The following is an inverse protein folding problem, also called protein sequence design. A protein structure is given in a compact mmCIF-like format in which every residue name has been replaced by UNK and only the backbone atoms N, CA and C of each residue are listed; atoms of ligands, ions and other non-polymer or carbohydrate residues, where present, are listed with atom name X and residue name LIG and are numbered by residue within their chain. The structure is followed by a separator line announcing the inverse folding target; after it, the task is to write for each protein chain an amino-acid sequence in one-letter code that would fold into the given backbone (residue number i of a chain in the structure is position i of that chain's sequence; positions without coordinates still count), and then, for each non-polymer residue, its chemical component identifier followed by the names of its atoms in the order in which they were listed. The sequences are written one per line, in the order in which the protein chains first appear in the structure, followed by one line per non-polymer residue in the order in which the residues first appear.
data_IF_423172617809
#
_entry.id   IF_423172617809
#
_cell.length_a   1.000
_cell.length_b   1.000
_cell.length_c   1.000
_cell.angle_alpha   90.00
_cell.angle_beta   90.00
_cell.angle_gamma   90.00
#
_symmetry.space_group_name_H-M   'P 1'
#
loop_
_entity.id
_entity.type
_entity.pdbx_description
1 polymer ?
#
# COMPACT_ATOMS: atom_id res chain seq x y z
N UNK A 1 32.43 5.50 -3.68
CA UNK A 1 31.98 6.03 -5.06
C UNK A 1 30.82 6.82 -4.68
N UNK A 2 31.09 8.43 -5.27
CA UNK A 2 30.28 9.85 -5.20
C UNK A 2 29.10 9.61 -5.79
N UNK A 3 28.18 10.17 -5.84
CA UNK A 3 27.18 10.70 -6.38
C UNK A 3 26.91 11.57 -7.19
N UNK A 4 26.80 11.71 -8.54
CA UNK A 4 26.58 12.69 -9.09
C UNK A 4 24.95 12.75 -9.48
N UNK A 5 24.41 13.75 -9.26
CA UNK A 5 22.90 14.42 -9.74
C UNK A 5 22.99 15.50 -10.72
N UNK A 6 22.61 15.31 -11.96
CA UNK A 6 22.51 16.35 -13.15
C UNK A 6 21.53 16.88 -13.12
N UNK A 7 20.84 18.20 -12.55
CA UNK A 7 20.32 19.11 -13.07
C UNK A 7 20.20 19.79 -14.41
N UNK A 8 18.89 19.78 -14.86
CA UNK A 8 18.41 20.29 -15.95
C UNK A 8 17.79 20.90 -16.29
N UNK A 9 17.82 22.59 -15.93
CA UNK A 9 17.24 23.64 -15.66
C UNK A 9 16.85 24.20 -17.55
N UNK A 10 15.40 24.31 -17.90
CA UNK A 10 15.22 24.88 -19.06
C UNK A 10 13.20 25.18 -19.23
N UNK A 11 12.94 26.00 -19.41
CA UNK A 11 13.49 27.52 -20.15
C UNK A 11 11.52 28.61 -19.94
N UNK A 12 11.89 29.35 -19.60
CA UNK A 12 10.83 30.63 -19.69
C UNK A 12 10.23 30.57 -20.90
N UNK A 13 8.71 30.74 -20.87
CA UNK A 13 8.22 30.70 -22.27
C UNK A 13 6.85 31.28 -21.98
N UNK A 14 6.15 32.67 -21.59
CA UNK A 14 5.65 33.21 -21.80
C UNK A 14 4.74 33.45 -22.89
N UNK A 15 3.39 33.32 -23.24
CA UNK A 15 2.80 33.89 -24.68
C UNK A 15 1.52 33.48 -24.00
N UNK A 16 0.82 35.00 -23.88
CA UNK A 16 -0.42 35.32 -24.32
C UNK A 16 -1.05 35.04 -25.32
N UNK A 17 -2.44 35.18 -25.65
CA UNK A 17 -3.32 35.15 -26.95
C UNK A 17 -4.44 35.23 -26.30
N UNK A 18 -5.36 36.41 -26.33
CA UNK A 18 -6.83 36.16 -26.30
C UNK A 18 -7.03 36.72 -27.90
N UNK A 19 -7.88 36.01 -28.51
CA UNK A 19 -9.10 36.74 -28.91
C UNK A 19 -10.29 35.73 -29.26
N UNK A 20 -11.54 36.32 -28.68
CA UNK A 20 -12.62 36.71 -28.62
C UNK A 20 -13.66 36.10 -29.69
N UNK A 21 -14.89 35.48 -28.65
CA UNK A 21 -16.30 35.99 -29.56
C UNK A 21 -16.90 35.41 -30.81
N UNK A 22 -18.05 35.03 -30.62
CA UNK A 22 -19.16 34.51 -31.70
C UNK A 22 -19.49 33.36 -32.20
N UNK A 23 -20.61 32.61 -32.22
CA UNK A 23 -21.47 32.87 -31.82
C UNK A 23 -22.33 31.51 -32.59
N UNK A 24 -23.67 31.00 -31.24
CA UNK A 24 -25.33 31.15 -31.16
C UNK A 24 -25.39 30.08 -32.59
N UNK A 25 -26.80 29.16 -32.23
CA UNK A 25 -27.82 28.32 -33.07
C UNK A 25 -27.19 26.95 -32.66
N UNK A 26 -28.02 25.66 -31.88
CA UNK A 26 -29.42 25.85 -31.46
C UNK A 26 -29.43 24.88 -30.85
N UNK A 27 -30.87 24.42 -29.75
CA UNK A 27 -31.58 23.65 -29.96
C UNK A 27 -31.90 22.07 -29.90
N UNK A 28 -31.55 20.93 -29.49
CA UNK A 28 -31.89 19.84 -29.09
C UNK A 28 -32.78 19.97 -28.01
N UNK A 29 -34.00 19.88 -27.82
CA UNK A 29 -34.95 18.51 -27.45
C UNK A 29 -34.69 17.49 -26.24
N UNK A 30 -35.45 17.61 -25.62
CA UNK A 30 -36.10 16.70 -24.92
C UNK A 30 -35.44 15.19 -24.19
N UNK A 31 -35.31 15.30 -22.88
CA UNK A 31 -34.46 13.73 -22.06
C UNK A 31 -34.25 13.81 -20.74
N UNK A 32 -35.42 14.10 -19.88
CA UNK A 32 -35.23 13.18 -18.79
C UNK A 32 -34.91 12.52 -18.43
N UNK A 33 -33.91 11.78 -18.83
CA UNK A 33 -33.25 10.94 -18.24
C UNK A 33 -33.40 10.52 -17.08
N UNK A 34 -33.83 8.85 -16.15
CA UNK A 34 -34.27 8.54 -14.83
C UNK A 34 -32.11 9.20 -13.92
N UNK A 35 -32.41 9.73 -13.15
CA UNK A 35 -31.45 9.90 -12.40
C UNK A 35 -30.72 8.70 -12.12
N UNK A 36 -30.29 8.48 -13.01
CA UNK A 36 -29.05 6.91 -12.54
C UNK A 36 -27.70 7.37 -11.53
N UNK A 37 -28.63 7.14 -10.45
CA UNK A 37 -27.51 7.06 -9.42
C UNK A 37 -25.86 5.89 -9.42
N UNK A 38 -25.50 7.00 -10.04
CA UNK A 38 -23.92 6.87 -10.10
C UNK A 38 -23.82 6.65 -8.35
N UNK A 39 -24.00 5.71 -8.00
CA UNK A 39 -22.91 4.74 -7.04
C UNK A 39 -21.83 5.09 -7.27
N UNK A 40 -20.81 6.04 -7.76
CA UNK A 40 -19.42 6.31 -7.36
C UNK A 40 -18.76 4.97 -6.57
N UNK A 41 -18.26 3.83 -7.08
CA UNK A 41 -18.21 3.03 -6.69
C UNK A 41 -17.12 3.86 -6.18
N UNK A 42 -16.97 4.32 -4.64
CA UNK A 42 -16.10 4.24 -3.45
C UNK A 42 -14.63 3.62 -4.39
N UNK A 43 -13.77 4.34 -4.84
CA UNK A 43 -12.61 4.32 -4.94
C UNK A 43 -11.74 4.60 -3.78
N UNK A 44 -11.75 4.78 -2.31
CA UNK A 44 -10.63 5.09 -1.33
C UNK A 44 -10.04 4.46 -0.62
N UNK A 45 -9.83 2.84 -1.19
CA UNK A 45 -8.79 1.83 -0.94
C UNK A 45 -7.57 2.01 -1.43
N UNK A 46 -7.35 2.56 -2.80
CA UNK A 46 -5.79 2.36 -3.20
C UNK A 46 -4.95 3.31 -3.21
N UNK A 47 -5.33 5.06 -2.88
CA UNK A 47 -5.05 5.75 -2.38
C UNK A 47 -4.86 5.84 -1.24
N UNK A 48 -5.53 5.63 -0.23
CA UNK A 48 -5.15 5.84 1.12
C UNK A 48 -4.48 4.12 1.92
N UNK A 49 -3.83 3.22 1.01
CA UNK A 49 -3.38 2.05 1.23
C UNK A 49 -1.69 2.20 1.56
N UNK A 50 -1.86 1.57 3.16
CA UNK A 50 -0.30 2.04 3.02
C UNK A 50 1.12 1.30 2.73
N UNK A 51 0.06 -0.09 2.32
CA UNK A 51 1.12 -1.31 1.37
C UNK A 51 1.02 -0.82 0.56
N UNK A 52 0.13 -0.09 -0.70
CA UNK A 52 0.30 0.25 -2.06
C UNK A 52 1.35 1.27 -2.30
N UNK A 53 1.47 2.05 -1.30
CA UNK A 53 2.82 2.97 -0.87
C UNK A 53 4.14 2.64 -0.92
N UNK A 54 4.39 1.52 0.18
CA UNK A 54 5.12 0.88 0.17
C UNK A 54 5.48 0.10 -0.94
N UNK A 55 5.22 -0.59 -1.84
CA UNK A 55 5.20 -1.38 -3.27
C UNK A 55 5.42 -0.32 -4.01
N UNK A 56 4.79 0.51 -3.88
CA UNK A 56 5.32 1.81 -4.95
C UNK A 56 6.46 3.19 -4.78
N UNK A 57 7.12 2.20 -3.63
CA UNK A 57 8.17 3.26 -2.67
C UNK A 57 9.28 2.37 -3.61
N UNK A 58 9.25 0.94 -3.41
CA UNK A 58 10.42 -0.15 -4.04
C UNK A 58 10.33 -0.40 -5.18
N UNK A 59 9.40 0.03 -5.76
CA UNK A 59 9.34 -0.05 -7.29
C UNK A 59 10.18 1.28 -7.94
N UNK A 60 10.38 2.31 -7.41
CA UNK A 60 10.79 3.36 -6.94
C UNK A 60 12.68 3.39 -6.96
N UNK A 61 12.86 2.97 -6.04
CA UNK A 61 13.82 2.80 -4.95
C UNK A 61 14.16 1.55 -4.36
N UNK A 62 15.35 1.38 -3.83
CA UNK A 62 15.73 0.33 -2.49
C UNK A 62 16.12 0.98 -1.54
N UNK A 63 16.30 2.29 -1.40
CA UNK A 63 16.05 2.98 -0.33
C UNK A 63 15.32 2.95 1.01
N UNK A 64 16.38 3.05 2.37
CA UNK A 64 15.21 2.98 3.03
C UNK A 64 13.95 3.32 3.58
N UNK A 65 12.79 3.46 4.14
CA UNK A 65 11.42 4.22 4.08
C UNK A 65 11.13 4.53 5.70
N UNK A 66 10.81 5.81 6.04
CA UNK A 66 9.62 5.58 7.02
C UNK A 66 8.52 5.70 7.13
N UNK A 67 7.59 4.92 7.64
CA UNK A 67 6.53 4.70 7.53
C UNK A 67 5.49 5.92 7.93
N UNK A 68 6.93 6.56 8.78
CA UNK A 68 5.68 7.79 9.13
C UNK A 68 6.05 8.63 7.90
N UNK A 69 6.64 8.50 6.66
CA UNK A 69 6.46 9.45 5.31
C UNK A 69 5.19 8.91 4.53
N UNK A 70 4.87 7.33 4.98
CA UNK A 70 4.03 6.52 3.86
C UNK A 70 2.27 6.88 4.43
N UNK A 71 2.13 7.59 5.82
CA UNK A 71 1.07 7.49 6.32
C UNK A 71 1.05 8.83 6.67
N UNK A 72 -0.19 9.84 6.38
CA UNK A 72 -1.13 10.52 6.49
C UNK A 72 -1.86 11.01 8.37
N UNK A 73 -2.00 9.91 9.04
CA UNK A 73 -2.69 10.19 9.94
C UNK A 73 -1.40 9.69 11.34
N UNK A 74 -2.11 10.27 12.50
CA UNK A 74 -1.74 10.02 13.93
C UNK A 74 -1.42 8.29 14.01
N UNK A 75 0.00 7.96 14.20
CA UNK A 75 -0.04 6.89 15.18
C UNK A 75 1.42 6.67 16.11
N UNK A 76 1.48 5.59 16.95
CA UNK A 76 2.12 5.73 18.24
C UNK A 76 3.39 4.49 17.83
N UNK A 77 2.71 3.05 17.40
CA UNK A 77 3.38 1.87 17.15
C UNK A 77 2.78 1.19 15.87
N UNK A 78 3.34 0.75 14.71
CA UNK A 78 3.03 -0.68 13.89
C UNK A 78 3.07 -2.12 14.60
N UNK A 79 2.15 -2.63 14.06
CA UNK A 79 2.76 -4.02 14.37
C UNK A 79 2.62 -4.92 13.01
N UNK A 80 3.05 -6.39 12.72
CA UNK A 80 2.49 -7.01 11.16
C UNK A 80 2.62 -8.93 12.12
N UNK A 81 0.95 -8.84 11.83
CA UNK A 81 0.45 -10.14 12.54
C UNK A 81 -0.10 -11.07 11.45
N UNK A 82 -0.64 -12.28 11.57
CA UNK A 82 -0.99 -13.15 10.41
C UNK A 82 -2.33 -13.28 11.04
N UNK A 83 -3.29 -12.89 10.22
CA UNK A 83 -4.50 -13.52 10.48
C UNK A 83 -5.15 -14.25 9.42
N UNK A 84 -6.36 -15.10 9.18
CA UNK A 84 -6.91 -15.50 8.44
C UNK A 84 -7.89 -14.54 7.28
N UNK A 85 -7.24 -14.78 5.94
CA UNK A 85 -7.74 -13.84 4.97
C UNK A 85 -9.59 -13.64 5.60
N UNK A 86 -10.00 -14.30 5.46
CA UNK A 86 -11.75 -14.01 6.03
C UNK A 86 -12.55 -14.30 4.63
N UNK A 87 -13.75 -15.14 4.89
CA UNK A 87 -14.66 -15.40 4.18
C UNK A 87 -15.35 -14.07 3.48
N UNK A 88 -15.06 -13.23 3.81
CA UNK A 88 -16.06 -11.91 3.23
C UNK A 88 -14.95 -11.60 1.98
N UNK A 89 -13.90 -12.42 1.54
CA UNK A 89 -12.83 -12.05 0.13
C UNK A 89 -13.43 -13.02 -0.47
N UNK A 90 -13.88 -14.02 0.36
CA UNK A 90 -14.36 -15.19 -1.03
C UNK A 90 -15.58 -14.54 -2.05
N UNK A 91 -15.75 -13.06 -1.28
CA UNK A 91 -17.06 -12.71 -2.29
C UNK A 91 -17.24 -11.91 -3.88
N UNK A 92 -16.24 -12.30 -4.09
CA UNK A 92 -15.64 -12.07 -5.28
C UNK A 92 -15.92 -12.33 -6.39
N UNK A 93 -17.31 -12.74 -7.03
CA UNK A 93 -18.43 -13.86 -7.43
C UNK A 93 -19.36 -13.37 -7.08
N UNK A 94 -19.65 -13.37 -5.63
CA UNK A 94 -21.38 -13.57 -5.52
C UNK A 94 -22.30 -12.52 -5.23
N UNK A 95 -22.10 -11.51 -6.61
CA UNK A 95 -22.98 -10.38 -7.30
C UNK A 95 -22.97 -10.38 -8.41
N UNK A 96 -22.06 -11.44 -9.11
CA UNK A 96 -22.19 -11.54 -10.78
C UNK A 96 -21.15 -10.62 -11.31
N UNK A 97 -20.52 -9.73 -10.82
CA UNK A 97 -19.64 -8.62 -11.50
C UNK A 97 -18.18 -9.26 -11.15
N UNK A 98 -17.63 -9.53 -12.59
CA UNK A 98 -16.21 -9.83 -12.86
C UNK A 98 -15.64 -10.89 -12.50
N UNK A 99 -15.28 -12.05 -13.19
CA UNK A 99 -14.50 -12.98 -12.53
C UNK A 99 -13.00 -11.94 -12.02
N UNK A 100 -12.56 -12.19 -10.32
CA UNK A 100 -11.80 -12.31 -9.76
C UNK A 100 -10.89 -12.73 -9.81
N UNK A 101 -9.43 -12.59 -10.60
CA UNK A 101 -8.20 -13.20 -10.64
C UNK A 101 -8.35 -13.96 -9.79
N UNK A 102 -7.41 -15.13 -9.63
CA UNK A 102 -6.92 -16.04 -8.79
C UNK A 102 -5.87 -15.17 -7.78
N UNK A 103 -5.11 -14.47 -8.10
CA UNK A 103 -3.93 -13.48 -7.59
C UNK A 103 -5.23 -12.08 -6.34
N UNK A 104 -6.28 -12.50 -6.48
CA UNK A 104 -7.19 -11.04 -5.73
C UNK A 104 -8.06 -12.27 -4.65
N UNK A 105 -7.65 -13.49 -4.80
CA UNK A 105 -9.12 -14.63 -3.96
C UNK A 105 -8.13 -15.38 -3.46
N UNK A 106 -7.87 -14.87 -1.88
CA UNK A 106 -6.93 -16.02 -1.56
C UNK A 106 -7.60 -17.32 -0.65
N UNK A 107 -7.26 -18.34 -0.35
CA UNK A 107 -7.89 -19.53 -0.41
C UNK A 107 -8.71 -19.41 1.12
N UNK A 108 -9.34 -19.84 1.16
CA UNK A 108 -10.49 -19.79 2.60
C UNK A 108 -9.70 -20.54 3.68
N UNK A 109 -9.20 -19.67 4.51
CA UNK A 109 -8.83 -20.22 6.10
C UNK A 109 -6.83 -19.55 5.53
N UNK A 110 -6.28 -19.49 4.07
CA UNK A 110 -5.07 -18.66 4.24
C UNK A 110 -4.36 -17.55 5.37
N UNK A 111 -3.30 -18.07 5.46
CA UNK A 111 -3.13 -17.05 6.47
C UNK A 111 -2.26 -15.67 5.57
N UNK A 112 -2.64 -14.20 5.57
CA UNK A 112 -2.11 -13.61 5.66
C UNK A 112 -2.12 -12.62 6.47
N UNK A 113 -1.11 -11.97 6.11
CA UNK A 113 -0.12 -10.50 7.07
C UNK A 113 -1.19 -9.20 6.79
N UNK A 114 -1.41 -9.02 8.56
CA UNK A 114 -2.23 -7.45 8.62
C UNK A 114 -1.05 -7.06 9.62
N UNK A 115 -0.95 -5.45 8.25
CA UNK A 115 -0.29 -3.87 8.72
C UNK A 115 -1.30 -3.74 9.78
N UNK A 116 -0.71 -3.31 11.04
CA UNK A 116 -1.75 -2.67 12.34
C UNK A 116 -1.35 -1.56 12.80
N UNK A 117 -1.63 -0.09 12.89
CA UNK A 117 -1.05 0.73 13.51
C UNK A 117 -2.10 0.95 14.83
N UNK A 118 -1.67 1.98 15.87
CA UNK A 118 -2.11 1.91 17.17
C UNK A 118 -1.83 3.40 17.71
N UNK A 119 -2.21 3.59 18.34
CA UNK A 119 -2.08 5.11 18.68
C UNK A 119 -3.21 5.53 20.48
N UNK A 120 -2.74 5.38 21.41
CA UNK A 120 -2.74 5.63 22.79
C UNK A 120 -3.53 4.06 23.17
N UNK A 121 -2.78 2.67 22.78
CA UNK A 121 -3.60 1.63 22.71
C UNK A 121 -4.69 0.95 21.67
N UNK A 122 -5.41 2.04 21.22
CA UNK A 122 -6.22 2.15 20.31
C UNK A 122 -5.93 1.73 18.62
N UNK A 123 -6.05 0.48 18.35
CA UNK A 123 -6.28 0.42 16.36
C UNK A 123 -7.28 1.67 16.09
N UNK A 124 -6.05 2.24 15.03
CA UNK A 124 -6.47 3.77 14.48
C UNK A 124 -6.21 3.07 12.61
N UNK A 125 -5.84 2.45 12.32
CA UNK A 125 -5.19 1.82 10.94
C UNK A 125 -5.02 0.16 10.72
N UNK A 126 -5.75 -0.56 10.08
CA UNK A 126 -4.92 -2.58 9.25
C UNK A 126 -5.11 -2.18 8.24
N UNK A 127 -4.66 -2.87 7.60
CA UNK A 127 -4.71 -3.25 6.03
C UNK A 127 -4.19 -4.88 5.78
N UNK A 128 -4.82 -6.11 5.20
CA UNK A 128 -4.29 -7.13 4.81
C UNK A 128 -3.69 -7.14 3.94
N UNK A 129 -2.52 -7.03 3.83
CA UNK A 129 -0.90 -7.58 2.62
C UNK A 129 -1.71 -8.49 2.04
N UNK A 130 -1.97 -7.96 0.72
CA UNK A 130 -2.31 -9.58 -0.37
C UNK A 130 -1.05 -9.14 -1.90
N UNK A 131 -0.54 -8.14 -1.33
CA UNK A 131 0.50 -8.17 -2.39
C UNK A 131 2.02 -8.69 -2.22
N UNK A 132 2.30 -9.20 -2.73
CA UNK A 132 3.70 -10.13 -2.54
C UNK A 132 4.84 -9.46 -1.91
N UNK A 133 4.77 -8.38 -3.06
CA UNK A 133 6.16 -7.36 -2.64
C UNK A 133 5.66 -6.32 -1.91
N UNK A 134 4.48 -6.50 -0.87
CA UNK A 134 4.26 -5.80 0.31
C UNK A 134 4.24 -6.24 1.60
N UNK A 135 4.79 -8.01 1.48
CA UNK A 135 5.29 -8.28 2.48
C UNK A 135 5.90 -8.34 3.78
N UNK A 136 6.18 -8.21 4.71
CA UNK A 136 7.35 -8.32 5.50
C UNK A 136 7.89 -9.53 5.94
N UNK A 137 9.32 -9.27 6.87
CA UNK A 137 10.05 -10.18 7.27
C UNK A 137 9.14 -10.77 9.06
N UNK A 138 9.16 -12.02 9.27
CA UNK A 138 8.89 -12.81 10.05
C UNK A 138 9.24 -13.35 11.49
N UNK A 139 10.02 -13.40 12.60
CA UNK A 139 8.94 -12.75 12.95
C UNK A 139 9.42 -11.19 12.95
N UNK A 140 8.58 -10.07 13.46
CA UNK A 140 8.74 -8.71 13.38
C UNK A 140 8.53 -8.55 15.08
N UNK A 141 9.09 -7.12 15.66
CA UNK A 141 9.02 -7.14 16.51
C UNK A 141 7.52 -6.61 17.62
N UNK A 142 6.73 -7.10 18.19
CA UNK A 142 5.63 -6.73 18.32
C UNK A 142 5.49 -4.75 19.40
N UNK A 143 4.78 -4.07 18.67
CA UNK A 143 4.83 -2.87 18.78
C UNK A 143 6.27 -2.27 18.43
N UNK A 144 6.19 -1.84 17.43
CA UNK A 144 7.40 -1.12 16.86
C UNK A 144 7.56 0.00 16.24
N UNK A 145 7.79 1.09 17.56
CA UNK A 145 7.28 2.44 17.85
C UNK A 145 7.62 3.36 16.81
N UNK A 146 7.14 4.03 16.72
CA UNK A 146 7.08 5.50 15.11
C UNK A 146 8.53 6.01 15.07
N UNK A 147 9.61 6.02 16.23
CA UNK A 147 10.70 6.57 15.90
C UNK A 147 11.69 5.37 15.63
N UNK A 148 11.31 4.75 15.36
CA UNK A 148 12.06 2.98 15.18
C UNK A 148 11.17 2.45 13.96
N UNK A 149 10.44 3.16 13.14
CA UNK A 149 9.97 2.59 12.08
C UNK A 149 10.53 2.69 10.98
N UNK A 150 11.63 2.76 10.29
CA UNK A 150 12.08 2.43 9.25
C UNK A 150 12.43 1.08 8.57
N UNK A 151 11.67 0.51 7.36
CA UNK A 151 11.79 0.08 6.68
C UNK A 151 13.01 -0.39 5.28
N UNK A 152 13.58 -1.14 5.57
CA UNK A 152 14.60 -1.47 4.54
C UNK A 152 14.40 -3.26 3.88
N UNK A 153 14.60 -3.08 2.41
CA UNK A 153 14.58 -4.03 2.09
C UNK A 153 15.70 -5.31 2.24
N UNK A 154 15.03 -6.50 2.59
CA UNK A 154 15.82 -7.67 3.01
C UNK A 154 15.18 -8.95 2.16
N UNK A 155 15.72 -10.12 2.07
CA UNK A 155 15.56 -11.38 1.17
C UNK A 155 14.83 -12.57 2.26
N UNK A 156 13.96 -12.90 1.42
CA UNK A 156 13.36 -14.24 2.27
C UNK A 156 14.43 -15.70 1.93
N UNK A 157 13.93 -16.61 2.68
CA UNK A 157 14.76 -18.13 2.15
C UNK A 157 14.81 -18.08 1.05
N UNK A 158 13.95 -17.85 0.17
CA UNK A 158 13.41 -18.08 -1.31
C UNK A 158 13.60 -16.80 -2.31
N UNK A 159 14.25 -16.08 -1.64
CA UNK A 159 15.12 -14.75 -2.40
C UNK A 159 13.57 -14.02 -2.91
N UNK A 160 12.74 -14.16 -2.51
CA UNK A 160 11.71 -12.60 -2.60
C UNK A 160 12.23 -11.69 -1.74
N UNK A 161 11.77 -10.26 -2.18
CA UNK A 161 12.36 -9.71 -1.72
C UNK A 161 11.44 -8.71 -0.35
N UNK A 162 11.52 -8.87 1.05
CA UNK A 162 10.80 -8.61 1.91
C UNK A 162 10.84 -7.56 3.00
N UNK A 163 10.25 -6.16 3.66
CA UNK A 163 10.23 -5.38 4.23
C UNK A 163 10.76 -5.74 6.02
N UNK A 164 11.87 -5.16 6.42
CA UNK A 164 12.48 -5.44 7.60
C UNK A 164 12.62 -4.56 8.00
N UNK A 165 12.31 -4.29 9.31
CA UNK A 165 12.35 -2.86 10.72
C UNK A 165 14.39 -2.87 10.34
N UNK A 166 14.73 -1.98 10.37
CA UNK A 166 16.23 -1.24 10.23
C UNK A 166 16.45 -1.22 11.67
N UNK A 167 17.29 -2.18 12.09
CA UNK A 167 17.70 -2.19 13.34
C UNK A 167 17.30 -3.33 14.09
N UNK A 168 16.02 -3.52 13.84
CA UNK A 168 15.60 -4.89 14.32
C UNK A 168 16.91 -6.28 13.69
N UNK A 169 17.13 -6.72 15.07
CA UNK A 169 17.77 -8.24 14.79
C UNK A 169 16.20 -9.04 14.82
N UNK A 170 16.33 -9.47 13.34
CA UNK A 170 15.34 -10.77 12.80
C UNK A 170 15.76 -11.48 14.44
N UNK A 171 15.29 -11.56 15.62
CA UNK A 171 15.26 -12.72 16.43
C UNK A 171 15.07 -14.09 15.51
N UNK A 172 15.98 -14.31 15.12
CA UNK A 172 16.35 -15.70 14.87
C UNK A 172 15.97 -17.04 16.03
N UNK A 173 14.73 -17.23 15.72
CA UNK A 173 14.42 -18.65 16.29
C UNK A 173 15.32 -19.56 16.54
N UNK A 174 16.08 -19.58 18.35
CA UNK A 174 17.14 -20.30 18.15
C UNK A 174 16.73 -22.12 17.94
N UNK A 175 17.86 -22.74 16.43
CA UNK A 175 17.16 -24.05 16.15
C UNK A 175 17.89 -25.00 17.15
N UNK A 176 16.99 -25.94 17.72
CA UNK A 176 17.54 -26.06 18.81
C UNK A 176 18.64 -27.31 18.26
N UNK A 177 18.21 -27.32 17.10
CA UNK A 177 19.66 -28.60 16.60
C UNK A 177 20.72 -28.01 16.06
N UNK A 178 21.11 -27.51 15.98
CA UNK A 178 22.31 -26.55 15.11
C UNK A 178 23.05 -25.69 16.43
N UNK A 179 22.36 -25.53 17.49
CA UNK A 179 23.21 -24.80 18.36
C UNK A 179 23.98 -25.73 19.29
N UNK A 180 24.26 -27.13 19.62
CA UNK A 180 24.97 -28.02 20.09
C UNK A 180 24.63 -27.93 21.35
N UNK A 181 24.23 -28.76 21.44
CA UNK A 181 24.40 -30.04 23.49
C UNK A 181 25.62 -30.23 23.78
#
# INVERSE_FOLDING_TARGET
MPCQQRFGSSGFGKRVFRLTLYGLIALHMLGTAPAATAQTLSEPAMADSVVSRLVAWRTRSDQPVTLAALTSFDWESFSVTRAPAGDAMASCGRAGLLPCGPELQPEAGQMVQVLTFQRSGRQVYSERIMAENGAFADPLPVHVPRASATLVSCQATDGRPLWCVQGARVLRRPQPFLDGG
#
